data_IF_751856752042
#
_entry.id   IF_751856752042
#
_cell.length_a   1.000
_cell.length_b   1.000
_cell.length_c   1.000
_cell.angle_alpha   90.00
_cell.angle_beta   90.00
_cell.angle_gamma   90.00
#
_symmetry.space_group_name_H-M   'P 1'
#
loop_
_entity.id
_entity.type
_entity.pdbx_description
1 polymer ?
#
# COMPACT_ATOMS: atom_id res chain seq x y z
N UNK A 1 30.04 -65.04 -16.19
CA UNK A 1 28.41 -64.86 -16.79
C UNK A 1 27.82 -64.40 -15.55
N UNK A 2 27.95 -63.40 -14.72
CA UNK A 2 27.92 -62.30 -14.53
C UNK A 2 25.58 -62.07 -15.26
N UNK A 3 25.23 -61.49 -13.90
CA UNK A 3 25.19 -60.66 -13.09
C UNK A 3 23.63 -59.89 -13.09
N UNK A 4 23.11 -59.94 -11.90
CA UNK A 4 22.20 -58.76 -11.16
C UNK A 4 21.61 -58.78 -9.94
N UNK A 5 21.48 -58.69 -9.15
CA UNK A 5 20.56 -57.51 -8.80
C UNK A 5 21.04 -56.77 -7.76
N UNK A 6 20.91 -55.07 -7.70
CA UNK A 6 20.53 -54.00 -6.70
C UNK A 6 19.91 -53.04 -7.26
N UNK A 7 19.01 -52.55 -7.61
CA UNK A 7 18.71 -51.43 -8.18
C UNK A 7 17.18 -50.69 -7.28
N UNK A 8 17.10 -50.95 -5.99
CA UNK A 8 15.96 -50.81 -5.62
C UNK A 8 15.41 -49.71 -4.78
N UNK A 9 16.68 -49.39 -3.88
CA UNK A 9 16.51 -48.81 -2.11
C UNK A 9 17.17 -47.57 -2.53
N UNK A 10 17.45 -46.99 -3.50
CA UNK A 10 17.94 -45.52 -3.45
C UNK A 10 17.58 -44.65 -3.90
N UNK A 11 16.09 -44.82 -4.62
CA UNK A 11 15.07 -43.98 -5.20
C UNK A 11 13.98 -43.48 -4.21
N UNK A 12 13.82 -43.81 -2.99
CA UNK A 12 13.24 -43.68 -2.07
C UNK A 12 13.34 -42.49 -0.82
N UNK A 13 14.85 -42.51 -0.68
CA UNK A 13 15.10 -41.30 0.04
C UNK A 13 15.30 -40.07 -0.15
N UNK A 14 15.65 -40.34 -1.90
CA UNK A 14 15.73 -38.97 -2.19
C UNK A 14 14.35 -38.13 -2.71
N UNK A 15 12.84 -38.70 -2.75
CA UNK A 15 11.93 -37.91 -3.00
C UNK A 15 11.22 -37.12 -1.42
N UNK A 16 11.57 -37.82 -0.14
CA UNK A 16 11.64 -37.59 0.81
C UNK A 16 12.24 -36.24 1.34
N UNK A 17 13.41 -35.95 0.81
CA UNK A 17 14.62 -34.74 1.16
C UNK A 17 14.14 -33.64 0.13
N UNK A 18 13.54 -33.43 -1.15
CA UNK A 18 13.31 -32.59 -1.97
C UNK A 18 12.20 -31.58 -1.63
N UNK A 19 10.74 -32.67 -1.31
CA UNK A 19 9.92 -32.14 -0.31
C UNK A 19 9.83 -31.34 0.72
N UNK A 20 10.20 -31.92 1.68
CA UNK A 20 11.12 -31.26 2.97
C UNK A 20 11.62 -30.19 3.16
N UNK A 21 12.67 -30.35 2.01
CA UNK A 21 13.91 -28.47 2.16
C UNK A 21 13.15 -27.47 1.29
N UNK A 22 12.23 -27.81 0.00
CA UNK A 22 11.20 -26.98 0.11
C UNK A 22 10.25 -26.59 0.30
N UNK A 23 9.52 -27.17 1.47
CA UNK A 23 8.80 -26.68 2.44
C UNK A 23 9.61 -25.83 3.64
N UNK A 24 10.65 -26.12 3.96
CA UNK A 24 11.62 -25.63 4.98
C UNK A 24 11.81 -24.21 3.97
N UNK A 25 12.37 -24.12 3.19
CA UNK A 25 12.64 -23.06 2.51
C UNK A 25 12.00 -21.59 2.17
N UNK A 26 10.73 -22.67 1.75
CA UNK A 26 9.64 -21.54 2.20
C UNK A 26 9.20 -21.09 3.36
N UNK A 27 9.43 -21.83 4.18
CA UNK A 27 8.98 -21.21 5.47
C UNK A 27 10.02 -20.13 5.86
N UNK A 28 11.37 -20.65 5.86
CA UNK A 28 12.15 -19.43 6.22
C UNK A 28 11.94 -18.33 4.96
N UNK A 29 11.90 -18.11 4.15
CA UNK A 29 11.06 -16.72 3.18
C UNK A 29 10.11 -16.37 4.24
N UNK A 30 8.98 -17.43 4.20
CA UNK A 30 7.89 -16.01 4.71
C UNK A 30 8.06 -15.27 5.98
N UNK A 31 8.87 -16.25 6.97
CA UNK A 31 9.80 -15.53 8.39
C UNK A 31 10.36 -14.02 7.89
N UNK A 32 11.37 -14.67 7.09
CA UNK A 32 11.83 -13.12 6.64
C UNK A 32 11.01 -11.94 6.07
N UNK A 33 10.18 -12.37 5.48
CA UNK A 33 9.62 -11.16 4.86
C UNK A 33 8.35 -10.82 6.15
N UNK A 34 7.74 -11.75 6.85
CA UNK A 34 7.10 -11.04 8.25
C UNK A 34 8.00 -10.03 9.33
N UNK A 35 9.26 -10.30 9.11
CA UNK A 35 10.16 -9.60 9.93
C UNK A 35 10.51 -8.55 9.26
N UNK A 36 10.66 -8.24 8.23
CA UNK A 36 10.89 -6.96 6.91
C UNK A 36 9.67 -6.28 7.58
N UNK A 37 8.41 -7.00 7.05
CA UNK A 37 7.16 -6.28 7.30
C UNK A 37 7.17 -5.31 8.84
N UNK A 38 7.18 -6.24 9.85
CA UNK A 38 7.70 -5.69 10.54
C UNK A 38 8.87 -3.93 11.18
N UNK A 39 9.18 -4.55 10.34
CA UNK A 39 10.76 -3.33 11.11
C UNK A 39 10.30 -2.07 9.69
N UNK A 40 9.65 -2.48 8.27
CA UNK A 40 9.21 -1.34 7.91
C UNK A 40 7.81 -0.42 8.78
N UNK A 41 6.69 -1.33 8.74
CA UNK A 41 5.96 -0.90 9.80
C UNK A 41 6.30 0.13 11.23
N UNK A 42 7.00 -0.36 11.52
CA UNK A 42 7.66 0.50 12.71
C UNK A 42 8.69 1.62 12.46
N UNK A 43 9.01 1.43 11.63
CA UNK A 43 9.66 2.66 10.63
C UNK A 43 9.01 3.63 10.26
N UNK A 44 7.86 3.23 9.47
CA UNK A 44 7.29 4.21 8.62
C UNK A 44 6.31 4.71 9.91
N UNK A 45 5.95 4.36 11.10
CA UNK A 45 4.90 4.97 12.36
C UNK A 45 5.98 5.74 12.87
N UNK A 46 7.64 5.67 13.25
CA UNK A 46 8.05 7.12 13.82
C UNK A 46 8.00 7.80 12.96
N UNK A 47 8.66 7.96 11.58
CA UNK A 47 8.47 9.35 10.62
C UNK A 47 7.31 9.75 10.86
N UNK A 48 6.59 8.90 10.95
CA UNK A 48 4.70 9.99 11.11
C UNK A 48 4.69 10.45 12.02
N UNK A 49 5.14 9.96 13.43
CA UNK A 49 4.76 10.73 14.50
C UNK A 49 5.57 11.65 15.47
N UNK A 50 7.10 11.22 14.69
CA UNK A 50 8.12 11.86 15.69
C UNK A 50 9.26 11.89 14.36
N UNK A 51 8.96 12.53 12.94
CA UNK A 51 9.61 12.93 12.33
C UNK A 51 10.62 11.91 11.85
N UNK A 52 11.52 12.19 10.50
CA UNK A 52 12.48 11.27 10.06
C UNK A 52 13.76 11.29 11.03
N UNK A 53 14.08 12.02 11.79
CA UNK A 53 15.56 12.38 12.86
C UNK A 53 15.03 11.23 13.97
N UNK A 54 14.01 10.95 14.29
CA UNK A 54 13.87 10.28 15.40
C UNK A 54 14.14 8.50 15.03
N UNK A 55 14.76 8.22 13.78
CA UNK A 55 14.42 6.98 13.05
C UNK A 55 15.83 6.62 13.25
N UNK A 56 15.71 5.90 14.49
CA UNK A 56 17.06 4.69 14.55
C UNK A 56 17.09 3.02 14.81
N UNK A 57 17.40 2.74 14.81
CA UNK A 57 17.39 1.11 15.00
C UNK A 57 17.26 0.72 16.39
N UNK A 58 17.86 1.53 17.45
CA UNK A 58 16.93 1.69 18.68
C UNK A 58 15.62 1.60 18.83
N UNK A 59 15.49 2.31 18.58
CA UNK A 59 13.75 3.17 18.39
C UNK A 59 12.98 2.37 17.80
N UNK A 60 13.13 1.88 16.44
CA UNK A 60 12.79 0.91 15.16
C UNK A 60 12.66 -0.50 16.55
N UNK A 61 13.27 -1.22 16.57
CA UNK A 61 14.02 -2.66 17.26
C UNK A 61 12.92 -1.72 18.91
N UNK A 62 12.87 -1.33 19.55
CA UNK A 62 11.81 -0.91 20.51
C UNK A 62 10.48 -1.19 19.60
N UNK A 63 9.88 -0.43 18.75
CA UNK A 63 8.20 -0.47 18.16
C UNK A 63 8.18 -2.06 17.58
N UNK A 64 8.88 -2.42 17.08
CA UNK A 64 8.79 -3.29 16.30
C UNK A 64 8.73 -5.14 16.74
N UNK A 65 9.53 -4.73 17.87
CA UNK A 65 9.51 -5.66 18.62
C UNK A 65 10.73 -7.29 18.20
N UNK A 66 11.57 -6.30 17.66
CA UNK A 66 12.14 -7.06 16.27
C UNK A 66 13.88 -7.01 17.06
N UNK A 67 14.63 -8.25 17.44
CA UNK A 67 15.64 -8.04 18.35
C UNK A 67 16.93 -7.19 17.50
N UNK A 68 17.50 -6.25 18.04
CA UNK A 68 18.76 -5.00 17.21
C UNK A 68 19.71 -5.91 16.28
N UNK A 69 19.69 -6.99 16.78
CA UNK A 69 21.31 -7.95 15.83
C UNK A 69 20.32 -8.42 14.65
N UNK A 70 18.86 -8.87 14.91
CA UNK A 70 18.04 -9.17 13.57
C UNK A 70 18.25 -8.04 12.93
N UNK A 71 18.39 -6.67 13.19
CA UNK A 71 18.18 -5.50 12.31
C UNK A 71 19.46 -5.20 11.35
N UNK A 72 20.54 -4.89 12.43
CA UNK A 72 21.65 -5.06 11.89
C UNK A 72 22.17 -5.63 10.79
N UNK A 73 21.53 -6.78 11.29
CA UNK A 73 22.01 -7.82 10.14
C UNK A 73 21.56 -7.84 8.31
N UNK A 74 20.34 -6.93 8.31
CA UNK A 74 19.76 -7.02 7.37
C UNK A 74 19.61 -5.37 6.48
N UNK A 75 20.19 -4.33 7.73
CA UNK A 75 19.93 -2.44 7.35
C UNK A 75 21.01 -2.46 8.06
N UNK A 76 21.95 -1.23 7.40
CA UNK A 76 23.03 -0.82 8.00
C UNK A 76 22.88 0.02 8.64
N UNK A 77 22.10 0.89 8.47
CA UNK A 77 21.59 2.29 9.58
C UNK A 77 20.16 2.74 8.71
N UNK A 78 19.85 3.32 10.07
CA UNK A 78 18.21 3.91 9.64
C UNK A 78 17.82 4.61 8.25
N UNK A 79 19.28 5.23 7.36
CA UNK A 79 18.96 5.72 6.45
C UNK A 79 18.16 4.67 5.10
N UNK A 80 19.13 3.27 5.45
CA UNK A 80 18.54 1.85 5.18
C UNK A 80 17.68 1.65 5.17
N UNK A 81 17.16 1.71 6.21
CA UNK A 81 15.59 1.64 6.56
C UNK A 81 14.63 2.50 6.22
N UNK A 82 15.17 4.07 6.08
CA UNK A 82 14.22 4.92 5.51
C UNK A 82 14.47 4.34 3.38
N UNK A 83 14.90 4.35 3.12
CA UNK A 83 14.79 3.97 1.51
C UNK A 83 14.20 2.34 0.75
N UNK A 84 14.31 1.26 1.89
CA UNK A 84 13.03 0.33 1.72
C UNK A 84 11.86 0.01 2.17
N UNK A 85 10.95 1.34 2.49
CA UNK A 85 10.04 1.22 2.84
C UNK A 85 9.02 1.41 1.58
N UNK A 86 8.53 0.49 1.19
CA UNK A 86 7.33 0.26 -0.08
C UNK A 86 5.74 0.11 0.56
N UNK A 87 4.97 0.29 -0.60
CA UNK A 87 3.55 0.46 -0.84
C UNK A 87 2.70 -0.48 -0.10
N UNK A 88 2.95 -1.70 0.27
CA UNK A 88 2.20 -2.72 0.87
C UNK A 88 2.74 -2.31 2.16
N UNK A 89 4.14 -1.79 2.78
CA UNK A 89 3.80 -1.47 4.23
C UNK A 89 2.97 -0.79 4.73
N UNK A 90 2.61 0.68 3.27
CA UNK A 90 1.81 1.61 3.87
C UNK A 90 0.13 1.46 3.43
N UNK A 91 0.58 -0.05 3.16
CA UNK A 91 -0.97 -0.20 3.26
C UNK A 91 -1.95 0.30 2.30
N UNK A 92 -1.17 0.28 1.20
CA UNK A 92 -1.74 0.71 -0.16
C UNK A 92 -2.58 -0.47 -0.88
N UNK A 93 -3.85 -0.02 -1.55
CA UNK A 93 -4.90 -1.25 -2.00
C UNK A 93 -3.95 -1.69 -3.64
N UNK A 94 -4.21 -2.60 -3.55
CA UNK A 94 -4.65 -3.21 -4.97
C UNK A 94 -6.19 -2.80 -5.81
N UNK A 95 -5.96 -3.14 -6.98
CA UNK A 95 -7.85 -3.29 -7.81
C UNK A 95 -7.28 -3.89 -8.84
N UNK A 96 -6.63 -5.28 -9.16
CA UNK A 96 -6.48 -6.24 -9.97
C UNK A 96 -7.91 -7.11 -10.24
N UNK A 97 -8.09 -6.98 -8.74
CA UNK A 97 -9.67 -8.14 -8.56
C UNK A 97 -10.76 -7.32 -8.72
N UNK A 98 -10.56 -5.91 -9.31
CA UNK A 98 -11.94 -5.02 -9.73
C UNK A 98 -12.34 -4.94 -11.25
N UNK A 99 -13.63 -5.38 -11.55
CA UNK A 99 -13.35 -5.42 -13.20
C UNK A 99 -14.21 -3.38 -13.56
N UNK A 100 -13.23 -2.90 -14.33
CA UNK A 100 -13.71 -1.38 -15.31
C UNK A 100 -15.38 -1.44 -15.00
N UNK A 101 -16.01 -0.78 -14.41
CA UNK A 101 -17.30 -0.21 -14.36
C UNK A 101 -17.75 0.94 -13.68
N UNK A 102 -18.65 1.52 -13.05
CA UNK A 102 -19.22 2.45 -12.11
C UNK A 102 -18.47 2.20 -10.96
N UNK A 103 -19.29 0.64 -10.46
CA UNK A 103 -19.30 0.43 -9.52
C UNK A 103 -18.05 0.01 -8.77
N UNK A 104 -17.06 -0.70 -9.79
CA UNK A 104 -15.85 -0.63 -9.58
C UNK A 104 -15.14 0.58 -9.42
N UNK A 105 -15.11 1.69 -10.14
CA UNK A 105 -14.79 2.85 -9.77
C UNK A 105 -15.00 3.24 -8.57
N UNK A 106 -16.31 3.30 -7.87
CA UNK A 106 -16.31 4.06 -6.43
C UNK A 106 -15.54 2.64 -5.53
N UNK A 107 -15.76 1.28 -5.65
CA UNK A 107 -14.74 0.35 -5.13
C UNK A 107 -13.56 0.62 -4.89
N UNK A 108 -12.76 1.29 -6.06
CA UNK A 108 -11.14 1.66 -6.38
C UNK A 108 -11.14 2.68 -4.92
N UNK A 109 -12.04 4.02 -5.68
CA UNK A 109 -12.26 4.68 -4.91
C UNK A 109 -12.73 4.66 -3.09
N UNK A 110 -13.46 3.88 -2.77
CA UNK A 110 -13.29 3.41 -1.12
C UNK A 110 -12.15 3.38 -0.66
N UNK A 111 -11.45 2.12 -1.68
CA UNK A 111 -10.11 1.61 -1.47
C UNK A 111 -9.02 2.64 -1.11
N UNK A 112 -9.08 3.37 -2.00
CA UNK A 112 -7.93 4.39 -1.66
C UNK A 112 -8.54 5.58 -0.28
N UNK A 113 -9.58 5.73 0.00
CA UNK A 113 -10.12 6.43 1.24
C UNK A 113 -9.86 5.65 2.38
N UNK A 114 -9.92 4.63 2.49
CA UNK A 114 -9.68 3.74 3.63
C UNK A 114 -8.38 3.93 3.87
N UNK A 115 -7.49 3.83 2.96
CA UNK A 115 -6.27 3.99 3.28
C UNK A 115 -5.85 5.20 4.07
N UNK A 116 -6.50 6.06 4.42
CA UNK A 116 -6.22 7.08 4.94
C UNK A 116 -7.38 7.40 6.27
N UNK A 117 -7.95 6.59 6.77
CA UNK A 117 -9.17 6.56 7.52
C UNK A 117 -8.19 6.59 9.26
N UNK A 118 -7.28 6.11 9.06
CA UNK A 118 -6.24 6.31 10.36
C UNK A 118 -5.91 7.89 10.48
N UNK A 119 -5.88 8.09 11.46
CA UNK A 119 -5.47 9.40 11.79
C UNK A 119 -3.85 9.40 11.69
N UNK A 120 -3.64 8.38 11.49
CA UNK A 120 -1.66 8.53 11.18
C UNK A 120 -1.52 8.76 9.56
N UNK A 121 -2.67 8.36 8.73
CA UNK A 121 -2.25 8.33 7.31
C UNK A 121 -2.55 9.88 6.85
N UNK A 122 -3.48 10.79 7.20
CA UNK A 122 -3.85 12.14 7.35
C UNK A 122 -2.80 12.98 7.47
N UNK A 123 -2.48 12.86 9.12
CA UNK A 123 -0.57 13.59 9.72
C UNK A 123 0.16 13.01 8.98
N UNK A 124 0.65 11.60 8.39
CA UNK A 124 1.85 11.71 7.83
C UNK A 124 1.78 12.19 6.38
N UNK A 125 0.70 12.68 5.66
CA UNK A 125 0.13 13.42 4.51
C UNK A 125 0.87 15.10 5.31
N UNK A 126 0.11 15.73 6.17
CA UNK A 126 0.29 16.90 6.19
C UNK A 126 1.92 17.05 6.44
N UNK A 127 2.75 16.18 7.33
CA UNK A 127 4.26 16.00 7.70
C UNK A 127 4.63 15.90 6.39
N UNK A 128 4.44 15.68 5.13
CA UNK A 128 5.20 15.55 3.71
C UNK A 128 5.03 16.88 3.22
N UNK A 129 3.50 17.39 3.25
CA UNK A 129 3.44 18.47 2.49
C UNK A 129 3.92 19.86 2.98
N UNK A 130 4.32 19.56 4.89
CA UNK A 130 4.81 20.73 4.99
C UNK A 130 6.49 21.19 4.96
N UNK A 131 6.94 19.61 4.86
CA UNK A 131 8.31 19.31 5.10
C UNK A 131 9.17 19.54 3.68
N UNK A 132 10.30 20.55 4.00
CA UNK A 132 11.04 20.81 2.87
C UNK A 132 12.39 19.31 2.74
N UNK A 133 12.64 18.17 3.59
CA UNK A 133 13.13 17.43 3.67
C UNK A 133 13.48 16.56 2.38
N UNK A 134 14.14 16.50 2.17
CA UNK A 134 14.14 15.47 0.27
C UNK A 134 13.97 14.02 1.04
N UNK A 135 14.72 13.60 2.32
CA UNK A 135 14.26 12.13 2.37
C UNK A 135 12.85 12.27 2.81
N UNK A 136 12.11 12.69 3.31
CA UNK A 136 10.85 12.90 3.72
C UNK A 136 9.87 12.73 2.20
N UNK A 137 10.22 13.52 1.07
CA UNK A 137 9.61 13.88 -0.20
C UNK A 137 9.85 12.62 -0.73
N UNK A 138 11.46 11.61 -1.05
CA UNK A 138 11.59 10.45 -1.96
C UNK A 138 10.86 9.55 -1.39
N UNK A 139 10.76 9.41 0.38
CA UNK A 139 9.58 7.78 0.97
C UNK A 139 8.01 8.51 0.44
N UNK A 140 7.53 9.70 0.03
CA UNK A 140 6.47 9.73 -0.07
C UNK A 140 6.29 9.47 -2.05
N UNK A 141 7.51 9.58 -2.39
CA UNK A 141 7.63 8.95 -3.77
C UNK A 141 7.63 8.05 -3.82
N UNK A 142 8.56 7.22 -3.25
CA UNK A 142 8.25 5.63 -3.07
C UNK A 142 7.04 4.64 -3.07
N UNK A 143 6.22 5.41 -2.20
CA UNK A 143 5.39 5.19 -1.91
C UNK A 143 4.27 5.02 -2.76
N UNK A 144 4.29 6.38 -3.11
CA UNK A 144 2.54 7.36 -3.86
C UNK A 144 3.04 6.27 -5.41
N UNK A 145 4.39 6.58 -6.33
CA UNK A 145 4.54 5.87 -7.50
C UNK A 145 3.81 4.99 -8.35
N UNK A 146 4.44 3.59 -7.01
CA UNK A 146 3.07 2.64 -7.19
C UNK A 146 1.44 2.56 -6.53
N UNK A 147 1.37 3.77 -6.13
CA UNK A 147 0.00 3.58 -6.35
C UNK A 147 -0.84 4.09 -7.32
N UNK A 148 -0.05 4.97 -8.04
CA UNK A 148 -0.35 6.11 -9.11
C UNK A 148 -0.08 4.62 -10.06
N UNK A 149 0.84 4.04 -10.52
CA UNK A 149 0.58 3.00 -11.70
C UNK A 149 -0.44 2.18 -11.74
N UNK A 150 -0.62 0.92 -10.26
CA UNK A 150 -2.17 0.53 -9.93
C UNK A 150 -3.55 1.34 -10.11
N UNK A 151 -3.53 2.32 -9.96
CA UNK A 151 -4.80 3.34 -10.65
C UNK A 151 -4.35 3.53 -12.19
N UNK A 152 -3.32 3.87 -12.84
CA UNK A 152 -3.77 4.05 -14.12
C UNK A 152 -3.61 2.63 -14.59
N UNK A 153 -3.02 1.73 -14.04
CA UNK A 153 -3.50 0.18 -14.92
C UNK A 153 -4.83 -0.05 -14.21
N UNK A 154 -5.92 0.00 -13.52
CA UNK A 154 -7.19 -0.14 -13.58
C UNK A 154 -8.03 0.60 -14.54
N UNK A 155 -7.31 2.11 -14.86
CA UNK A 155 -8.11 2.46 -15.93
C UNK A 155 -8.02 2.32 -17.36
N UNK A 156 -6.34 1.98 -17.26
CA UNK A 156 -5.98 1.53 -18.93
C UNK A 156 -6.44 0.03 -19.13
N UNK A 157 -7.24 -1.05 -18.65
CA UNK A 157 -7.84 -2.20 -18.61
C UNK A 157 -9.29 -1.59 -18.88
N UNK A 158 -9.75 -0.90 -18.20
CA UNK A 158 -10.81 -0.29 -18.55
C UNK A 158 -11.25 0.47 -19.89
N UNK A 159 -10.02 1.36 -20.47
CA UNK A 159 -9.78 1.68 -21.76
C UNK A 159 -10.07 0.53 -22.98
N UNK A 160 -9.23 -0.73 -22.46
CA UNK A 160 -9.35 -1.23 -23.19
C UNK A 160 -10.14 -2.64 -23.64
N UNK A 161 -10.98 -2.43 -22.46
CA UNK A 161 -12.55 -3.41 -22.89
C UNK A 161 -13.63 -2.02 -23.09
N UNK A 162 -13.08 -0.99 -23.47
CA UNK A 162 -14.10 -0.05 -24.01
C UNK A 162 -15.56 0.53 -23.06
N UNK A 163 -14.68 -0.02 -21.77
CA UNK A 163 -15.28 1.30 -20.72
C UNK A 163 -15.11 2.25 -20.24
N UNK A 164 -13.97 2.97 -20.44
CA UNK A 164 -13.39 4.07 -19.85
C UNK A 164 -12.91 4.91 -21.32
N UNK A 165 -12.72 6.04 -21.68
CA UNK A 165 -12.38 6.94 -22.48
C UNK A 165 -11.06 7.59 -22.39
N UNK A 166 -9.92 7.08 -23.60
CA UNK A 166 -8.76 7.51 -23.29
C UNK A 166 -8.34 8.95 -23.63
N UNK A 167 -9.57 10.17 -22.86
CA UNK A 167 -8.90 11.49 -23.30
C UNK A 167 -8.43 12.18 -21.51
N UNK A 168 -8.68 11.71 -21.12
CA UNK A 168 -8.22 12.06 -19.13
C UNK A 168 -6.47 11.76 -19.57
N UNK A 169 -5.92 12.46 -18.58
CA UNK A 169 -4.43 12.29 -18.07
C UNK A 169 -5.23 11.40 -16.94
N UNK A 170 -4.88 10.08 -16.67
CA UNK A 170 -4.93 9.15 -15.53
C UNK A 170 -4.03 9.62 -14.16
N UNK A 171 -3.15 10.33 -14.50
CA UNK A 171 -1.90 10.35 -13.74
C UNK A 171 -2.39 11.63 -12.56
N UNK A 172 -2.99 12.75 -13.59
CA UNK A 172 -3.84 14.09 -13.26
C UNK A 172 -4.88 13.86 -12.21
N UNK A 173 -5.35 12.79 -12.82
CA UNK A 173 -6.53 12.46 -12.05
C UNK A 173 -6.46 11.84 -10.61
N UNK A 174 -5.45 10.80 -10.53
CA UNK A 174 -4.91 10.26 -9.39
C UNK A 174 -4.26 11.25 -8.22
N UNK A 175 -3.73 12.65 -8.93
CA UNK A 175 -3.54 13.24 -7.58
C UNK A 175 -5.06 14.21 -7.78
N UNK A 176 -5.55 14.69 -8.82
CA UNK A 176 -6.42 14.97 -8.25
C UNK A 176 -7.96 14.84 -7.17
N UNK A 177 -8.05 13.20 -7.71
CA UNK A 177 -8.37 12.38 -5.90
C UNK A 177 -8.05 12.04 -4.90
N UNK A 178 -6.62 11.82 -5.23
CA UNK A 178 -6.28 12.08 -3.40
C UNK A 178 -6.11 13.37 -3.10
N UNK A 179 -6.01 14.20 -3.63
CA UNK A 179 -6.08 16.28 -3.13
C UNK A 179 -7.36 16.21 -2.50
N UNK A 180 -8.21 16.26 -3.53
CA UNK A 180 -9.97 16.42 -3.05
C UNK A 180 -10.26 15.52 -1.83
N UNK A 181 -10.19 14.19 -1.71
CA UNK A 181 -10.30 13.18 -0.64
C UNK A 181 -9.63 13.80 0.52
N UNK A 182 -8.47 14.16 0.72
CA UNK A 182 -7.34 14.24 1.99
C UNK A 182 -8.03 15.64 2.09
N UNK A 183 -8.03 16.84 1.27
CA UNK A 183 -9.09 18.53 1.61
C UNK A 183 -9.95 17.92 2.40
N UNK A 184 -11.13 17.10 1.75
CA UNK A 184 -12.40 17.15 2.35
C UNK A 184 -12.43 15.93 4.11
N UNK A 185 -11.48 15.31 3.96
CA UNK A 185 -11.18 14.66 5.68
C UNK A 185 -10.70 15.96 6.00
N UNK A 186 -9.44 16.23 6.03
CA UNK A 186 -9.21 17.33 6.81
C UNK A 186 -10.32 18.41 7.13
N UNK A 187 -11.22 18.82 6.17
CA UNK A 187 -12.48 19.78 6.35
C UNK A 187 -13.15 19.40 7.25
N UNK A 188 -13.72 18.25 7.31
CA UNK A 188 -14.41 17.39 7.91
C UNK A 188 -14.23 16.93 9.55
N UNK A 189 -12.90 16.79 9.71
CA UNK A 189 -12.18 17.45 11.46
C UNK A 189 -12.58 18.04 11.75
N UNK A 190 -12.40 19.21 11.18
CA UNK A 190 -12.94 20.48 12.06
C UNK A 190 -14.04 21.15 12.19
N UNK A 191 -14.72 20.37 11.29
CA UNK A 191 -16.47 21.09 11.74
C UNK A 191 -16.49 19.69 12.95
N UNK A 192 -16.43 18.64 13.37
CA UNK A 192 -16.45 17.23 14.36
C UNK A 192 -15.84 18.58 15.74
N UNK A 193 -15.04 19.28 15.75
CA UNK A 193 -14.10 19.94 17.14
C UNK A 193 -15.43 21.31 16.91
N UNK A 194 -16.49 21.52 16.46
CA UNK A 194 -16.86 22.66 17.21
C UNK A 194 -18.62 22.33 17.10
N UNK A 195 -19.23 23.27 18.06
CA UNK A 195 -20.69 22.70 18.38
C UNK A 195 -22.08 22.23 18.03
N UNK A 196 -22.01 20.88 18.39
CA UNK A 196 -22.80 20.38 17.95
C UNK A 196 -24.98 21.25 17.22
N UNK A 197 -24.73 21.03 16.20
CA UNK A 197 -25.85 21.66 15.49
C UNK A 197 -26.08 20.05 14.91
N UNK A 198 -27.21 19.66 15.42
CA UNK A 198 -28.65 18.63 14.83
C UNK A 198 -28.47 17.99 13.52
N UNK A 199 -28.30 16.51 13.89
CA UNK A 199 -29.22 15.44 13.08
C UNK A 199 -28.66 15.52 11.61
N UNK A 200 -27.66 14.82 11.23
CA UNK A 200 -27.36 13.97 9.97
C UNK A 200 -25.83 13.27 10.08
N UNK A 201 -26.04 11.93 10.62
CA UNK A 201 -24.95 11.68 10.18
C UNK A 201 -24.11 12.09 8.98
N UNK A 202 -23.02 12.86 8.63
CA UNK A 202 -22.52 13.70 7.71
C UNK A 202 -21.60 12.62 7.24
N UNK A 203 -21.69 11.67 6.65
CA UNK A 203 -21.07 11.21 5.22
C UNK A 203 -19.65 11.20 5.01
N UNK A 204 -19.06 10.47 5.87
CA UNK A 204 -17.96 9.88 5.66
C UNK A 204 -18.14 8.71 4.51
N UNK A 205 -18.65 7.85 4.70
CA UNK A 205 -18.86 6.62 3.48
C UNK A 205 -19.32 7.75 2.17
N UNK A 206 -19.60 8.52 1.84
CA UNK A 206 -20.29 9.10 0.62
C UNK A 206 -19.26 9.40 -0.51
N UNK A 207 -17.92 9.55 0.02
CA UNK A 207 -16.81 10.39 -0.89
C UNK A 207 -16.42 9.67 -1.69
N UNK A 208 -16.36 8.50 -1.82
CA UNK A 208 -16.06 7.83 -2.77
C UNK A 208 -17.39 7.64 -4.04
N UNK A 209 -18.68 7.41 -3.31
CA UNK A 209 -19.59 7.40 -4.23
C UNK A 209 -20.35 9.15 -5.02
N UNK A 210 -20.02 9.91 -4.14
CA UNK A 210 -20.24 11.17 -4.97
C UNK A 210 -18.97 11.31 -6.01
N UNK A 211 -17.84 10.95 -5.29
CA UNK A 211 -16.79 11.20 -6.10
C UNK A 211 -16.97 10.70 -7.62
N UNK A 212 -17.40 8.65 -7.60
CA UNK A 212 -17.64 8.18 -8.45
C UNK A 212 -18.84 8.61 -9.68
N UNK A 213 -19.61 9.60 -8.67
CA UNK A 213 -20.59 9.72 -9.55
C UNK A 213 -20.30 11.15 -10.61
N UNK A 214 -19.51 11.85 -10.11
CA UNK A 214 -18.55 13.09 -10.02
C UNK A 214 -17.95 13.06 -11.52
N UNK A 215 -17.12 11.99 -11.57
CA UNK A 215 -16.32 11.45 -12.19
C UNK A 215 -17.08 10.74 -13.60
N UNK A 216 -17.64 9.78 -13.78
CA UNK A 216 -18.66 8.69 -14.01
C UNK A 216 -18.91 9.41 -15.60
N UNK A 217 -19.44 10.38 -15.46
CA UNK A 217 -19.72 11.16 -17.29
C UNK A 217 -18.69 11.30 -18.03
N UNK A 218 -17.17 11.90 -17.17
CA UNK A 218 -16.25 11.79 -17.81
C UNK A 218 -15.02 10.85 -17.74
N UNK A 219 -15.12 9.82 -17.52
CA UNK A 219 -14.13 8.78 -17.53
C UNK A 219 -14.70 7.80 -18.65
N UNK A 220 -16.37 8.07 -18.45
CA UNK A 220 -16.89 6.08 -19.42
C UNK A 220 -16.60 6.71 -20.32
N UNK A 221 -16.78 5.80 -21.53
CA UNK A 221 -16.77 5.77 -23.23
C UNK A 221 -18.04 6.35 -23.41
N UNK A 222 -18.12 6.72 -24.31
CA UNK A 222 -20.11 6.99 -24.73
C UNK A 222 -20.36 5.89 -25.42
N UNK A 223 -19.82 4.58 -25.87
CA UNK A 223 -20.57 3.35 -25.93
C UNK A 223 -20.89 2.68 -24.86
N UNK A 224 -20.61 3.29 -23.57
CA UNK A 224 -21.08 2.63 -22.29
C UNK A 224 -21.76 3.60 -21.33
N UNK A 225 -21.95 4.73 -22.21
CA UNK A 225 -23.18 5.66 -21.21
C UNK A 225 -24.30 5.46 -21.25
#
# INVERSE_FOLDING_TARGET
>A
MGGTTQEGTRKTVQKTTQEDVGTVRGRRERLREQTDRKIMKATLGIVISDGIGAVTIEEVARRSGVAKTTIYRRYRNADDLLQRIQPEVAGLPNFNDLKPSRSGLATMLRRIQDCFDSELGLKAVGVVLSSDNATLKAIAAQVLAPAEERFVGFMERGIADGVFQNRLDYTFLFSTVLGSMLACKALARQEAGGERQSGKERKSDSWAENMATLLWPNVCAESAR
#
